data_IF_798193403261
#
_entry.id   IF_798193403261
#
_cell.length_a   1.000
_cell.length_b   1.000
_cell.length_c   1.000
_cell.angle_alpha   90.00
_cell.angle_beta   90.00
_cell.angle_gamma   90.00
#
_symmetry.space_group_name_H-M   'P 1'
#
loop_
_entity.id
_entity.type
_entity.pdbx_description
1 polymer ?
#
# COMPACT_ATOMS: atom_id res chain seq x y z
N UNK A 1 12.52 -12.38 -23.90
CA UNK A 1 12.05 -12.59 -25.32
C UNK A 1 11.21 -11.98 -25.78
N UNK A 2 11.45 -10.50 -26.59
CA UNK A 2 10.22 -9.39 -27.21
C UNK A 2 9.80 -9.78 -28.09
N UNK A 3 8.44 -10.62 -27.40
CA UNK A 3 7.70 -10.89 -28.46
C UNK A 3 6.85 -10.24 -29.25
N UNK A 4 6.64 -8.86 -28.89
CA UNK A 4 5.68 -8.09 -29.02
C UNK A 4 5.98 -7.27 -30.36
N UNK A 5 6.74 -7.87 -31.15
CA UNK A 5 7.43 -7.30 -32.56
C UNK A 5 6.77 -8.35 -33.71
N UNK A 6 6.99 -9.43 -33.15
CA UNK A 6 6.08 -10.77 -34.09
C UNK A 6 5.04 -10.63 -33.74
N UNK A 7 4.03 -10.53 -33.20
CA UNK A 7 3.08 -10.09 -33.08
C UNK A 7 2.52 -9.13 -33.81
N UNK A 8 3.04 -7.65 -33.56
CA UNK A 8 2.52 -6.91 -34.57
C UNK A 8 1.97 -7.75 -36.28
N UNK A 9 3.75 -8.08 -36.49
CA UNK A 9 4.04 -8.39 -37.53
C UNK A 9 2.82 -9.67 -38.01
N UNK A 10 1.82 -10.27 -37.13
CA UNK A 10 1.20 -11.04 -37.36
C UNK A 10 0.09 -10.75 -37.39
N UNK A 11 -0.67 -9.85 -36.48
CA UNK A 11 -1.53 -9.03 -36.63
C UNK A 11 -1.50 -7.84 -38.20
N UNK A 12 -0.61 -7.58 -38.67
CA UNK A 12 -0.68 -6.47 -39.61
C UNK A 12 -0.79 -7.57 -40.70
N UNK A 13 -0.66 -9.07 -40.98
CA UNK A 13 -0.68 -9.70 -41.83
C UNK A 13 -2.18 -9.94 -42.38
N UNK A 14 -2.80 -10.36 -40.38
CA UNK A 14 -3.82 -10.68 -41.12
C UNK A 14 -5.01 -9.63 -41.51
N UNK A 15 -4.50 -8.24 -40.83
CA UNK A 15 -5.40 -7.12 -41.23
C UNK A 15 -5.15 -6.83 -42.61
N UNK A 16 -3.68 -7.22 -43.47
CA UNK A 16 -3.92 -7.13 -44.89
C UNK A 16 -4.72 -8.16 -45.98
N UNK A 17 -5.05 -8.89 -45.11
CA UNK A 17 -5.84 -10.00 -46.02
C UNK A 17 -7.01 -10.27 -45.45
N UNK A 18 -7.98 -9.51 -44.75
CA UNK A 18 -8.85 -8.69 -44.63
C UNK A 18 -9.27 -7.54 -45.11
N UNK A 19 -8.18 -6.88 -45.72
CA UNK A 19 -8.72 -5.66 -46.77
C UNK A 19 -8.63 -6.19 -48.66
N UNK A 20 -8.01 -7.18 -48.61
CA UNK A 20 -8.45 -8.00 -50.19
C UNK A 20 -9.85 -8.71 -49.93
N UNK A 21 -10.12 -9.12 -49.09
CA UNK A 21 -11.89 -9.11 -48.99
C UNK A 21 -12.57 -8.22 -49.45
N UNK A 22 -13.28 -7.70 -49.98
CA UNK A 22 -14.21 -6.48 -51.15
C UNK A 22 -15.60 -6.57 -49.88
N UNK A 23 -15.39 -6.90 -48.23
CA UNK A 23 -16.30 -6.25 -47.55
C UNK A 23 -16.71 -4.84 -47.25
N UNK A 24 -17.10 -4.00 -47.26
CA UNK A 24 -17.31 -2.58 -46.74
C UNK A 24 -16.79 -2.79 -45.04
N UNK A 25 -15.67 -2.43 -44.74
CA UNK A 25 -15.41 -2.89 -43.27
C UNK A 25 -16.59 -1.35 -42.10
N UNK A 26 -17.40 -2.36 -41.91
CA UNK A 26 -17.85 -1.48 -40.48
C UNK A 26 -16.39 -1.16 -39.81
N UNK A 27 -16.48 0.19 -39.54
CA UNK A 27 -14.84 0.53 -38.77
C UNK A 27 -14.58 -0.13 -37.63
N UNK A 28 -13.84 -0.74 -37.57
CA UNK A 28 -13.04 -1.74 -36.61
C UNK A 28 -12.63 -0.54 -35.66
N UNK A 29 -13.66 -0.62 -34.15
CA UNK A 29 -12.81 0.83 -33.14
C UNK A 29 -11.58 -0.08 -32.64
N UNK A 30 -10.80 -1.42 -33.28
CA UNK A 30 -9.55 -1.99 -32.62
C UNK A 30 -8.41 -1.41 -33.38
N UNK A 31 -8.43 -0.62 -34.01
CA UNK A 31 -6.98 0.03 -34.67
C UNK A 31 -6.79 1.55 -34.03
N UNK A 32 -7.12 2.05 -32.59
CA UNK A 32 -7.29 2.99 -32.12
C UNK A 32 -6.68 2.27 -30.35
N UNK A 33 -5.31 3.03 -30.14
CA UNK A 33 -5.38 2.59 -28.79
C UNK A 33 -6.47 2.98 -28.16
N UNK A 34 -6.84 1.41 -27.06
CA UNK A 34 -7.74 1.67 -26.17
C UNK A 34 -7.83 2.79 -25.45
N UNK A 35 -8.74 3.57 -26.20
CA UNK A 35 -8.81 4.61 -24.92
C UNK A 35 -9.43 5.26 -24.02
N UNK A 36 -8.21 5.56 -23.47
CA UNK A 36 -7.88 5.35 -22.06
C UNK A 36 -9.27 5.60 -20.98
N UNK A 37 -9.59 4.80 -20.86
CA UNK A 37 -10.93 5.08 -20.00
C UNK A 37 -10.97 5.87 -18.86
N UNK A 38 -11.70 7.02 -18.77
CA UNK A 38 -12.03 8.26 -17.69
C UNK A 38 -12.85 7.69 -17.02
N UNK A 39 -12.07 7.23 -15.75
CA UNK A 39 -12.38 6.62 -14.80
C UNK A 39 -13.57 8.08 -14.09
N UNK A 40 -13.24 9.08 -14.39
CA UNK A 40 -14.06 10.43 -14.04
C UNK A 40 -15.28 10.62 -14.38
N UNK A 41 -15.73 9.85 -15.27
CA UNK A 41 -17.17 9.61 -15.81
C UNK A 41 -17.94 9.25 -14.75
N UNK A 42 -19.45 9.22 -14.16
CA UNK A 42 -20.29 8.93 -13.16
C UNK A 42 -20.65 7.62 -13.01
N UNK A 43 -20.16 6.71 -14.27
CA UNK A 43 -20.77 5.23 -14.34
C UNK A 43 -20.12 4.37 -13.19
N UNK A 44 -19.30 5.00 -12.74
CA UNK A 44 -18.74 4.03 -11.17
C UNK A 44 -18.05 4.64 -10.21
N UNK A 45 -18.87 5.40 -9.55
CA UNK A 45 -19.23 6.27 -8.40
C UNK A 45 -17.85 5.95 -7.33
N UNK A 46 -17.54 4.49 -7.26
CA UNK A 46 -16.37 4.07 -6.60
C UNK A 46 -15.45 4.47 -7.17
N UNK A 47 -15.32 3.88 -8.75
CA UNK A 47 -13.98 3.95 -9.07
C UNK A 47 -13.73 5.39 -9.93
N UNK A 48 -14.66 6.62 -9.29
CA UNK A 48 -14.11 7.68 -9.62
C UNK A 48 -13.53 8.05 -8.14
N UNK A 49 -14.43 7.94 -7.07
CA UNK A 49 -13.67 8.57 -5.80
C UNK A 49 -11.96 7.80 -5.34
N UNK A 50 -11.79 6.82 -5.65
CA UNK A 50 -10.73 5.99 -5.52
C UNK A 50 -9.72 6.35 -6.47
N UNK A 51 -9.98 7.21 -7.95
CA UNK A 51 -8.81 7.73 -8.46
C UNK A 51 -8.62 9.48 -7.99
N UNK A 52 -9.99 10.09 -7.51
CA UNK A 52 -9.53 11.42 -6.59
C UNK A 52 -8.45 10.91 -5.33
N UNK A 53 -8.78 10.07 -4.79
CA UNK A 53 -7.94 9.47 -3.73
C UNK A 53 -6.50 9.39 -4.09
N UNK A 54 -6.54 8.47 -5.06
CA UNK A 54 -5.22 7.84 -5.35
C UNK A 54 -4.25 9.19 -5.96
N UNK A 55 -4.92 10.02 -6.39
CA UNK A 55 -4.43 11.26 -7.37
C UNK A 55 -3.83 11.92 -5.91
N UNK A 56 -4.62 12.70 -4.98
CA UNK A 56 -4.23 12.99 -3.59
C UNK A 56 -3.03 12.72 -3.03
N UNK A 57 -3.02 11.22 -3.22
CA UNK A 57 -1.85 10.28 -2.18
C UNK A 57 -0.87 10.46 -3.18
N UNK A 58 -0.77 10.71 -4.79
CA UNK A 58 0.42 11.38 -5.24
C UNK A 58 1.04 12.11 -4.45
N UNK A 59 0.35 12.91 -4.94
CA UNK A 59 0.20 14.78 -4.46
C UNK A 59 1.25 14.73 -3.16
N UNK A 60 0.69 13.61 -2.38
CA UNK A 60 1.07 13.81 -1.10
C UNK A 60 2.15 13.19 -0.70
N UNK A 61 2.66 12.33 -1.37
CA UNK A 61 3.64 11.50 -1.81
C UNK A 61 5.19 12.23 -2.21
N UNK A 62 5.04 12.76 -3.99
CA UNK A 62 5.12 14.07 -4.41
C UNK A 62 6.12 15.05 -3.18
N UNK A 63 4.88 15.61 -2.63
CA UNK A 63 5.45 16.69 -1.51
C UNK A 63 6.05 16.47 -0.35
N UNK A 64 5.91 14.86 0.27
CA UNK A 64 6.87 14.60 0.85
C UNK A 64 8.31 14.42 0.76
N UNK A 65 8.83 13.55 -0.56
CA UNK A 65 9.72 13.73 -1.15
C UNK A 65 10.65 15.04 -2.16
N UNK A 66 9.75 15.89 -2.32
CA UNK A 66 10.27 17.62 -2.61
C UNK A 66 10.77 18.36 -1.08
N UNK A 67 10.10 18.25 -0.55
CA UNK A 67 10.01 18.80 1.19
C UNK A 67 11.81 18.41 1.86
N UNK A 68 11.62 17.17 1.73
CA UNK A 68 13.01 16.09 2.65
C UNK A 68 14.39 16.92 2.48
N UNK A 69 14.98 17.75 1.54
CA UNK A 69 15.91 18.24 1.60
C UNK A 69 15.74 19.48 2.25
N UNK A 70 14.84 20.22 2.28
CA UNK A 70 15.23 21.14 3.05
C UNK A 70 14.48 21.27 4.40
N UNK A 71 13.72 20.22 4.75
CA UNK A 71 13.37 19.78 6.03
C UNK A 71 14.84 18.86 6.92
N UNK A 72 15.31 18.49 6.17
CA UNK A 72 16.65 17.73 7.49
C UNK A 72 17.77 18.59 6.37
N UNK A 73 18.52 19.68 5.96
CA UNK A 73 19.11 20.34 5.98
C UNK A 73 20.07 19.58 5.03
N UNK A 74 19.97 18.96 4.38
CA UNK A 74 21.10 18.12 3.44
C UNK A 74 21.36 19.33 2.81
N UNK A 75 23.13 18.61 2.72
CA UNK A 75 23.76 19.76 1.53
C UNK A 75 23.10 19.41 0.06
N UNK A 76 22.29 20.51 -0.28
CA UNK A 76 22.07 19.69 -2.10
C UNK A 76 23.20 20.00 -2.90
N UNK A 77 23.41 19.03 -3.56
CA UNK A 77 24.87 19.02 -4.14
C UNK A 77 24.60 20.12 -5.81
N UNK A 78 24.12 20.88 -5.58
CA UNK A 78 23.62 21.21 -7.07
C UNK A 78 24.85 22.19 -7.50
N UNK A 79 26.19 21.65 -8.17
CA UNK A 79 26.53 21.77 -8.80
C UNK A 79 26.41 22.43 -10.11
N UNK A 80 25.62 22.05 -10.86
CA UNK A 80 24.95 21.93 -11.99
C UNK A 80 25.08 23.13 -12.89
N UNK A 81 24.58 23.83 -11.77
CA UNK A 81 23.75 25.95 -12.31
C UNK A 81 24.31 26.10 -11.69
N UNK A 82 25.27 26.93 -11.93
CA UNK A 82 26.00 28.56 -11.29
C UNK A 82 25.17 29.51 -10.75
N UNK A 83 23.99 28.91 -9.86
CA UNK A 83 23.28 30.06 -9.27
C UNK A 83 23.77 29.81 -7.27
N UNK A 84 23.84 30.66 -6.90
CA UNK A 84 24.09 30.53 -5.19
C UNK A 84 22.53 30.32 -4.43
N UNK A 85 22.57 28.41 -4.45
CA UNK A 85 21.36 28.49 -4.29
C UNK A 85 21.35 28.69 -2.50
N UNK A 86 20.49 29.84 -2.66
CA UNK A 86 19.93 30.57 -1.07
C UNK A 86 19.53 29.26 0.03
N UNK A 87 20.42 28.79 1.17
CA UNK A 87 20.11 27.69 2.26
C UNK A 87 18.70 27.31 2.55
N UNK A 88 17.79 27.06 1.53
CA UNK A 88 17.02 26.68 2.23
C UNK A 88 16.17 25.92 3.28
N UNK A 89 17.19 26.25 4.53
CA UNK A 89 17.44 25.92 5.90
C UNK A 89 15.37 26.53 6.22
N UNK A 90 14.81 25.66 6.52
CA UNK A 90 14.09 25.65 7.37
C UNK A 90 14.07 26.10 8.59
N UNK A 91 13.09 27.08 9.99
CA UNK A 91 12.89 27.09 11.09
C UNK A 91 12.36 25.46 11.64
N UNK A 92 12.28 25.54 12.19
CA UNK A 92 11.60 25.03 13.86
C UNK A 92 10.34 24.73 13.33
N UNK A 93 9.58 26.27 13.23
CA UNK A 93 8.18 26.08 13.43
C UNK A 93 7.51 26.14 12.10
N UNK A 94 8.65 25.87 10.95
CA UNK A 94 8.02 25.77 10.18
C UNK A 94 8.07 24.25 9.51
N UNK A 95 9.29 23.45 10.26
CA UNK A 95 9.08 22.44 10.13
C UNK A 95 7.82 21.54 10.88
N UNK A 96 7.50 21.76 12.29
CA UNK A 96 6.62 21.83 12.64
C UNK A 96 5.06 21.86 11.61
N UNK A 97 4.54 23.53 11.35
CA UNK A 97 3.57 23.43 10.27
C UNK A 97 3.86 22.29 9.74
N UNK A 98 5.06 21.83 8.60
CA UNK A 98 4.62 20.82 7.53
C UNK A 98 4.50 19.63 8.15
N UNK A 99 4.74 18.97 8.99
CA UNK A 99 4.29 18.15 9.60
C UNK A 99 2.73 17.80 10.34
N UNK A 100 2.45 19.00 10.79
CA UNK A 100 1.11 18.81 11.40
C UNK A 100 0.18 18.78 9.69
N UNK A 101 0.25 19.66 8.76
CA UNK A 101 -0.49 19.76 7.46
C UNK A 101 -0.26 18.36 6.68
N UNK A 102 0.95 17.39 6.82
CA UNK A 102 1.17 16.26 6.72
C UNK A 102 0.44 15.31 7.11
N UNK A 103 0.16 15.15 8.75
CA UNK A 103 -0.66 14.48 8.98
C UNK A 103 -1.81 14.61 8.90
N UNK A 104 -2.30 15.60 9.02
CA UNK A 104 -4.10 16.29 8.58
C UNK A 104 -4.16 15.71 7.13
N UNK A 105 -3.24 15.74 6.50
CA UNK A 105 -3.79 15.03 4.99
C UNK A 105 -3.78 13.75 5.23
N UNK A 106 -3.28 13.04 5.71
CA UNK A 106 -3.10 11.19 6.41
C UNK A 106 -3.95 10.90 6.91
N UNK A 107 -4.10 11.61 7.68
CA UNK A 107 -5.60 11.35 8.92
C UNK A 107 -6.97 11.78 7.59
N UNK A 108 -7.11 12.86 6.48
CA UNK A 108 -8.02 13.12 5.69
C UNK A 108 -8.24 11.85 5.03
N UNK A 109 -7.07 11.28 3.96
CA UNK A 109 -6.82 10.31 3.33
C UNK A 109 -7.34 8.90 3.71
N UNK A 110 -6.96 8.91 4.61
CA UNK A 110 -7.26 7.45 5.40
C UNK A 110 -8.95 7.83 6.13
N UNK A 111 -9.64 9.18 6.40
CA UNK A 111 -10.99 8.53 6.59
C UNK A 111 -12.22 8.40 5.42
N UNK A 112 -11.40 9.20 3.92
CA UNK A 112 -11.71 9.04 2.89
C UNK A 112 -11.40 7.04 2.27
N UNK A 113 -10.37 6.96 3.07
CA UNK A 113 -10.20 5.22 2.26
C UNK A 113 -11.19 4.72 3.11
N UNK A 114 -11.86 5.03 4.40
CA UNK A 114 -12.89 4.24 5.31
C UNK A 114 -14.30 4.89 4.60
N UNK A 115 -14.25 5.63 4.04
CA UNK A 115 -15.86 6.09 3.03
C UNK A 115 -16.03 5.25 2.09
N UNK A 116 -14.65 5.36 1.31
CA UNK A 116 -14.78 4.38 0.13
C UNK A 116 -14.79 2.61 0.01
N UNK A 117 -14.18 2.25 1.36
CA UNK A 117 -14.38 0.99 1.44
C UNK A 117 -15.87 1.10 2.12
N UNK A 118 -16.60 1.47 2.53
CA UNK A 118 -17.95 1.79 2.81
C UNK A 118 -18.99 1.64 1.88
N UNK A 119 -18.58 2.62 0.85
CA UNK A 119 -19.83 2.53 -0.22
C UNK A 119 -18.83 1.39 -1.25
N UNK A 120 -17.73 0.42 -1.46
CA UNK A 120 -17.81 -0.32 -2.36
C UNK A 120 -18.44 -1.73 -1.44
N UNK A 121 -18.35 -1.33 -0.39
CA UNK A 121 -19.37 -2.91 0.68
C UNK A 121 -21.07 -2.41 0.17
N UNK A 122 -20.86 -1.56 0.31
CA UNK A 122 -22.85 -0.91 -0.06
C UNK A 122 -22.84 -1.20 -1.14
N UNK A 123 -22.10 -1.03 -2.06
CA UNK A 123 -22.15 -1.57 -3.61
C UNK A 123 -22.34 -2.94 -4.26
N UNK A 124 -21.78 -3.29 -3.29
CA UNK A 124 -21.45 -5.21 -3.02
C UNK A 124 -22.64 -6.08 -2.72
N UNK A 125 -23.15 -5.21 -1.85
CA UNK A 125 -24.64 -5.81 -0.78
C UNK A 125 -25.93 -5.72 -1.90
N UNK A 126 -26.02 -4.28 -2.12
CA UNK A 126 -26.86 -3.61 -3.45
C UNK A 126 -26.70 -5.02 -5.06
N UNK A 127 -26.03 -5.53 -5.37
CA UNK A 127 -25.61 -6.39 -5.98
C UNK A 127 -26.39 -7.56 -5.85
N UNK A 128 -27.36 -7.97 -6.42
CA UNK A 128 -27.92 -9.16 -5.74
C UNK A 128 -27.36 -9.89 -7.04
N UNK A 129 -27.32 -11.34 -6.20
CA UNK A 129 -27.13 -12.45 -6.59
C UNK A 129 -28.15 -12.69 -8.04
N UNK A 130 -27.71 -12.50 -9.02
CA UNK A 130 -28.58 -13.39 -10.23
C UNK A 130 -29.40 -14.91 -9.86
N UNK A 131 -28.57 -15.59 -9.42
CA UNK A 131 -29.13 -16.86 -8.92
C UNK A 131 -30.17 -17.07 -8.20
N UNK A 132 -31.78 -16.61 -8.91
CA UNK A 132 -32.99 -17.25 -8.43
C UNK A 132 -32.89 -18.66 -7.74
N UNK A 133 -33.73 -18.44 -6.36
CA UNK A 133 -33.62 -20.51 -5.79
C UNK A 133 -34.33 -21.38 -6.87
N UNK A 134 -34.88 -20.72 -7.90
CA UNK A 134 -35.78 -21.62 -8.86
C UNK A 134 -34.46 -22.22 -9.56
N UNK A 135 -33.44 -21.41 -10.20
CA UNK A 135 -32.58 -22.14 -10.95
C UNK A 135 -31.19 -22.18 -10.39
N UNK A 136 -31.64 -22.70 -8.57
CA UNK A 136 -30.17 -23.37 -7.96
C UNK A 136 -31.12 -24.74 -7.73
N UNK A 137 -32.42 -24.82 -8.05
CA UNK A 137 -32.67 -26.05 -7.49
C UNK A 137 -33.02 -26.75 -9.01
N UNK A 138 -33.78 -25.83 -10.27
CA UNK A 138 -33.09 -26.79 -11.67
C UNK A 138 -32.19 -27.13 -12.25
N UNK A 139 -30.80 -26.35 -11.90
CA UNK A 139 -29.82 -27.18 -11.59
C UNK A 139 -29.49 -28.08 -10.79
N UNK A 140 -29.49 -28.62 -9.18
CA UNK A 140 -29.58 -28.80 -8.90
C UNK A 140 -30.24 -30.55 -9.36
N UNK A 141 -31.49 -30.20 -9.75
CA UNK A 141 -32.24 -31.63 -10.24
C UNK A 141 -31.88 -31.68 -11.70
N UNK A 142 -31.24 -30.70 -12.24
CA UNK A 142 -30.79 -31.48 -13.83
C UNK A 142 -29.34 -32.20 -13.37
N UNK A 143 -28.52 -31.75 -12.36
CA UNK A 143 -27.79 -32.86 -11.95
C UNK A 143 -27.96 -34.01 -11.39
N UNK A 144 -28.94 -33.89 -10.91
CA UNK A 144 -29.32 -35.23 -10.86
C UNK A 144 -30.22 -35.93 -11.64
N UNK A 145 -30.54 -35.97 -12.69
CA UNK A 145 -31.40 -36.65 -13.61
C UNK A 145 -30.06 -37.24 -15.00
N UNK A 146 -29.65 -38.21 -15.26
CA UNK A 146 -29.10 -38.96 -15.43
C UNK A 146 -29.22 -39.33 -16.89
N UNK A 147 -30.32 -38.50 -17.37
CA UNK A 147 -30.56 -37.97 -19.06
C UNK A 147 -30.01 -36.89 -19.43
N UNK A 148 -30.12 -35.95 -18.58
CA UNK A 148 -29.59 -34.70 -19.13
C UNK A 148 -28.38 -34.53 -18.90
N UNK A 149 -27.79 -35.07 -17.70
CA UNK A 149 -26.34 -34.87 -17.74
C UNK A 149 -25.25 -35.17 -18.39
N UNK A 150 -25.47 -35.06 -20.02
CA UNK A 150 -25.12 -35.67 -21.46
C UNK A 150 -24.88 -34.42 -21.82
N UNK A 151 -25.66 -32.83 -21.78
CA UNK A 151 -25.61 -31.99 -22.12
C UNK A 151 -25.13 -30.95 -21.27
N UNK A 152 -24.20 -30.50 -21.36
CA UNK A 152 -23.54 -28.89 -20.63
C UNK A 152 -23.08 -28.76 -19.33
N UNK A 153 -22.39 -29.56 -18.52
CA UNK A 153 -21.94 -28.50 -17.12
C UNK A 153 -21.98 -27.22 -17.74
N UNK A 154 -22.61 -26.79 -17.18
CA UNK A 154 -22.62 -25.13 -16.96
C UNK A 154 -21.38 -24.62 -16.20
N UNK A 155 -20.55 -24.03 -16.68
CA UNK A 155 -19.38 -23.32 -15.54
C UNK A 155 -20.37 -22.71 -14.67
N UNK A 156 -19.28 -23.11 -13.22
CA UNK A 156 -20.10 -21.70 -12.25
C UNK A 156 -19.48 -20.69 -12.55
N UNK A 157 -20.42 -20.31 -12.99
CA UNK A 157 -20.23 -18.64 -13.55
C UNK A 157 -19.64 -17.84 -11.97
N UNK A 158 -19.04 -17.38 -11.85
CA UNK A 158 -18.60 -16.32 -10.75
C UNK A 158 -19.44 -15.20 -10.49
N UNK A 159 -20.15 -14.83 -10.11
CA UNK A 159 -21.60 -13.86 -9.36
C UNK A 159 -20.25 -12.70 -9.85
N UNK A 160 -21.18 -11.82 -10.17
CA UNK A 160 -20.49 -10.27 -10.74
C UNK A 160 -20.20 -9.92 -9.40
N UNK A 161 -20.91 -9.93 -8.51
CA UNK A 161 -21.06 -9.58 -6.40
C UNK A 161 -19.08 -10.05 -6.06
N UNK A 162 -18.90 -11.34 -6.38
CA UNK A 162 -17.79 -12.01 -5.96
C UNK A 162 -16.52 -11.00 -7.04
N UNK A 163 -16.48 -10.64 -8.52
CA UNK A 163 -15.74 -10.05 -9.00
C UNK A 163 -15.52 -9.13 -8.39
N UNK A 164 -16.56 -8.26 -8.44
CA UNK A 164 -16.49 -6.90 -7.83
C UNK A 164 -16.01 -6.27 -6.34
N UNK A 165 -16.11 -7.36 -5.09
CA UNK A 165 -15.86 -7.35 -3.88
C UNK A 165 -14.15 -7.42 -4.37
N UNK A 166 -13.85 -7.99 -5.03
CA UNK A 166 -12.25 -8.87 -4.99
C UNK A 166 -11.55 -7.52 -5.80
N UNK A 167 -12.60 -6.90 -6.77
CA UNK A 167 -12.06 -5.79 -7.46
C UNK A 167 -12.05 -4.38 -6.42
N UNK A 168 -12.78 -4.48 -5.60
CA UNK A 168 -13.07 -3.18 -4.94
C UNK A 168 -12.07 -3.19 -3.57
N UNK A 169 -12.01 -4.60 -2.70
CA UNK A 169 -10.98 -5.34 -1.81
C UNK A 169 -9.65 -4.58 -2.58
N UNK A 170 -9.02 -5.18 -3.88
CA UNK A 170 -7.98 -5.17 -4.15
C UNK A 170 -7.40 -3.48 -4.43
N UNK A 171 -8.15 -2.40 -4.75
CA UNK A 171 -7.93 -0.92 -4.93
C UNK A 171 -8.07 -0.38 -3.53
N UNK A 172 -9.12 -0.79 -2.68
CA UNK A 172 -8.78 -0.26 -1.28
C UNK A 172 -7.48 -0.38 -0.66
N UNK A 173 -7.28 -2.21 -0.88
CA UNK A 173 -5.45 -2.45 -0.40
C UNK A 173 -4.50 -1.88 -0.75
N UNK A 174 -4.51 -1.52 -1.87
CA UNK A 174 -3.66 -0.89 -2.97
C UNK A 174 -3.59 0.68 -2.23
N UNK A 175 -4.43 1.24 -2.01
CA UNK A 175 -4.79 2.87 -1.79
C UNK A 175 -4.29 2.66 -0.34
N UNK A 176 -4.44 1.72 0.63
CA UNK A 176 -3.63 1.74 2.09
C UNK A 176 -2.35 1.74 1.95
N UNK A 177 -2.14 0.43 0.81
CA UNK A 177 -0.33 0.10 1.60
C UNK A 177 0.37 0.99 0.54
N UNK A 178 -0.02 2.20 -0.08
CA UNK A 178 0.50 3.54 -0.81
C UNK A 178 0.03 4.32 0.17
N UNK A 179 -0.54 4.50 1.05
CA UNK A 179 -1.00 5.80 2.20
C UNK A 179 0.28 5.30 3.22
N UNK A 180 0.11 4.24 3.85
CA UNK A 180 1.25 3.32 4.71
C UNK A 180 2.36 3.65 4.36
N UNK A 181 3.19 3.48 2.63
CA UNK A 181 4.29 4.25 2.37
C UNK A 181 4.71 5.56 2.37
N UNK A 182 3.77 6.41 1.94
CA UNK A 182 4.24 7.80 2.19
C UNK A 182 4.07 8.06 3.63
N UNK A 183 3.32 7.48 4.69
CA UNK A 183 3.54 7.48 5.72
C UNK A 183 4.85 7.45 6.64
N UNK A 184 5.19 5.93 6.31
CA UNK A 184 6.35 5.37 6.86
C UNK A 184 7.68 6.43 6.13
N UNK A 185 7.90 6.83 4.79
CA UNK A 185 8.62 7.96 4.48
C UNK A 185 8.71 9.17 5.08
N UNK A 186 7.36 9.61 5.82
CA UNK A 186 7.18 10.77 6.66
C UNK A 186 8.02 10.49 7.88
N UNK A 187 7.54 9.51 8.57
CA UNK A 187 8.46 8.80 9.64
C UNK A 187 9.74 8.89 10.00
N UNK A 188 10.06 8.09 9.12
CA UNK A 188 11.36 7.92 9.15
C UNK A 188 12.28 9.56 8.89
N UNK A 189 11.73 10.52 8.07
CA UNK A 189 12.57 12.15 7.88
C UNK A 189 12.19 12.58 9.12
N UNK A 190 10.74 12.14 9.77
CA UNK A 190 10.91 12.98 11.44
C UNK A 190 11.64 12.64 12.56
N UNK A 191 11.46 11.12 12.63
CA UNK A 191 13.04 10.34 12.91
C UNK A 191 14.45 10.91 12.95
N UNK A 192 14.74 11.18 11.73
CA UNK A 192 16.22 11.70 11.64
C UNK A 192 16.24 12.76 11.50
N UNK A 193 15.58 14.06 11.80
CA UNK A 193 15.18 15.31 12.45
C UNK A 193 15.21 15.16 13.75
N UNK A 194 14.14 14.38 14.63
CA UNK A 194 14.65 14.88 15.83
C UNK A 194 16.06 14.08 16.20
N UNK A 195 16.37 13.04 16.23
CA UNK A 195 17.66 12.37 16.15
C UNK A 195 18.32 13.29 15.74
N UNK A 196 18.44 14.21 14.81
CA UNK A 196 20.04 15.68 14.65
C UNK A 196 19.39 16.85 16.03
N UNK A 197 18.30 17.27 15.99
CA UNK A 197 17.69 18.17 17.07
C UNK A 197 18.32 17.64 18.81
N UNK A 198 18.40 16.51 19.04
CA UNK A 198 18.97 15.69 19.92
C UNK A 198 20.66 15.63 19.99
N UNK A 199 21.28 15.16 19.33
CA UNK A 199 22.92 15.03 18.89
C UNK A 199 22.87 16.45 19.07
N UNK A 200 22.94 17.61 18.27
CA UNK A 200 22.73 19.18 18.27
C UNK A 200 22.99 19.87 20.04
N UNK A 201 21.96 19.47 20.71
CA UNK A 201 21.90 19.66 21.57
C UNK A 201 22.60 18.99 22.81
N UNK A 202 23.07 18.02 22.49
CA UNK A 202 24.18 17.16 23.55
C UNK A 202 25.53 17.52 22.77
N UNK A 203 25.88 17.71 21.72
CA UNK A 203 27.28 17.81 20.93
C UNK A 203 27.81 19.27 21.75
N UNK A 204 26.72 20.38 21.64
CA UNK A 204 26.93 21.61 22.36
C UNK A 204 27.33 21.70 23.92
N UNK A 205 27.26 20.33 24.62
CA UNK A 205 27.65 19.74 25.89
C UNK A 205 28.75 19.27 25.65
N UNK A 206 29.16 18.59 24.88
CA UNK A 206 30.78 17.96 24.67
C UNK A 206 31.45 19.04 24.31
N UNK A 207 31.06 20.11 23.98
CA UNK A 207 32.56 21.76 23.16
C UNK A 207 33.42 21.30 24.59
N UNK A 208 34.42 21.41 24.16
CA UNK A 208 35.45 21.37 24.75
C UNK A 208 35.65 22.30 26.32
N UNK A 209 35.56 22.15 27.18
CA UNK A 209 35.87 23.10 28.51
C UNK A 209 37.35 23.83 28.11
N UNK A 210 37.97 24.80 28.32
CA UNK A 210 39.05 24.54 28.39
C UNK A 210 40.01 23.92 29.42
N UNK A 211 41.66 23.23 29.12
CA UNK A 211 42.03 22.43 29.37
C UNK A 211 42.06 22.73 31.00
N UNK A 212 40.88 21.89 32.40
CA UNK A 212 41.33 22.61 33.60
C UNK A 212 43.06 22.37 33.43
N UNK A 213 43.12 23.05 33.68
CA UNK A 213 45.03 23.24 34.54
C UNK A 213 44.82 23.04 35.81
N UNK A 214 45.15 21.69 36.20
CA UNK A 214 44.89 21.43 37.91
C UNK A 214 45.96 22.69 38.14
N UNK A 215 45.16 23.59 39.46
CA UNK A 215 45.73 24.47 39.89
C UNK A 215 47.25 23.87 40.60
N UNK A 216 48.23 24.20 40.57
CA UNK A 216 49.16 24.39 41.22
C UNK A 216 48.67 25.24 42.50
N UNK A 217 47.67 25.16 43.34
CA UNK A 217 47.21 25.68 44.60
C UNK A 217 48.11 27.10 45.09
N UNK A 218 49.51 26.81 44.66
CA UNK A 218 50.38 27.77 45.00
C UNK A 218 50.49 29.10 43.95
N UNK A 219 50.17 28.81 42.87
CA UNK A 219 50.11 29.36 41.52
C UNK A 219 49.09 30.62 41.73
N UNK A 220 47.60 29.84 41.83
CA UNK A 220 46.44 30.14 41.83
C UNK A 220 46.03 31.35 42.69
N UNK A 221 46.75 31.25 44.19
CA UNK A 221 46.44 32.29 44.92
C UNK A 221 47.23 33.35 44.99
N UNK A 222 48.71 33.39 44.28
CA UNK A 222 49.30 34.00 44.25
C UNK A 222 48.83 34.74 42.89
N UNK A 223 48.29 34.33 41.89
CA UNK A 223 47.71 35.05 40.42
C UNK A 223 45.98 36.46 41.16
N UNK A 224 45.64 35.54 42.01
CA UNK A 224 44.43 35.87 42.66
C UNK A 224 44.66 37.11 43.61
N UNK A 225 45.73 36.90 44.40
CA UNK A 225 46.07 38.24 44.37
C UNK A 225 46.77 39.14 44.00
N UNK A 226 47.27 39.20 42.85
CA UNK A 226 47.82 40.14 41.96
C UNK A 226 46.38 40.62 41.20
N UNK A 227 45.38 40.31 40.96
CA UNK A 227 44.22 40.50 40.43
C UNK A 227 43.75 41.79 41.09
N UNK A 228 43.54 42.63 40.04
CA UNK A 228 42.85 43.85 40.95
C UNK A 228 41.63 43.84 41.13
N UNK A 229 40.90 43.61 42.44
CA UNK A 229 38.97 43.80 42.56
C UNK A 229 38.07 43.54 41.83
N UNK A 230 38.57 44.93 40.75
CA UNK A 230 37.37 44.60 39.62
C UNK A 230 37.70 43.77 38.83
N UNK A 231 39.19 42.57 38.23
CA UNK A 231 39.23 41.53 37.66
C UNK A 231 38.31 40.66 38.27
N UNK A 232 38.49 40.07 39.71
CA UNK A 232 37.83 39.28 40.37
C UNK A 232 36.60 39.22 40.69
N UNK A 233 36.21 40.64 40.66
CA UNK A 233 34.54 40.52 40.31
C UNK A 233 34.12 39.89 39.00
N UNK A 234 35.18 40.59 38.13
CA UNK A 234 34.65 40.20 36.35
C UNK A 234 34.55 38.87 36.63
N UNK A 235 35.67 38.15 36.75
CA UNK A 235 35.96 36.65 36.86
C UNK A 235 34.66 35.83 37.65
N UNK A 236 34.56 36.82 38.81
CA UNK A 236 33.35 36.07 39.08
C UNK A 236 31.67 35.66 38.72
N UNK A 237 31.45 36.64 38.03
CA UNK A 237 30.37 37.25 37.14
C UNK A 237 30.50 36.35 35.88
N UNK A 238 31.78 36.27 35.34
CA UNK A 238 32.06 35.12 33.90
C UNK A 238 31.77 34.00 34.66
N UNK A 239 31.62 33.44 35.39
CA UNK A 239 31.89 31.88 36.00
C UNK A 239 30.44 31.76 36.49
N UNK A 240 29.55 32.49 36.94
CA UNK A 240 28.22 32.57 37.29
C UNK A 240 27.37 32.76 36.04
N UNK A 241 27.89 33.71 35.00
CA UNK A 241 27.36 33.60 33.40
C UNK A 241 26.85 31.61 32.75
N UNK A 242 28.31 31.68 33.22
CA UNK A 242 28.31 30.48 32.56
C UNK A 242 27.74 29.32 33.40
N UNK A 243 27.88 29.15 34.51
CA UNK A 243 26.81 28.17 35.41
C UNK A 243 25.31 28.50 34.62
N UNK A 244 25.02 29.95 34.85
CA UNK A 244 23.26 29.94 34.48
C UNK A 244 23.53 29.50 32.70
N UNK A 245 24.30 29.74 31.83
CA UNK A 245 24.34 28.98 30.66
C UNK A 245 24.24 27.15 30.51
N UNK A 246 25.01 26.52 31.54
CA UNK A 246 25.11 25.04 31.58
C UNK A 246 23.35 24.76 32.06
N UNK A 247 23.17 25.67 33.42
CA UNK A 247 21.87 25.49 33.49
C UNK A 247 20.87 25.42 32.35
N UNK A 248 20.77 26.55 31.79
CA UNK A 248 19.54 27.05 30.49
C UNK A 248 19.75 25.59 29.57
N UNK A 249 20.67 25.24 29.52
CA UNK A 249 21.47 23.97 28.34
C UNK A 249 20.70 22.86 28.90
N UNK A 250 21.20 22.39 29.93
CA UNK A 250 20.60 20.93 30.51
C UNK A 250 18.92 20.79 30.61
N UNK A 251 18.36 22.52 30.91
CA UNK A 251 16.89 22.08 31.08
C UNK A 251 16.16 22.04 29.31
N UNK A 252 17.34 23.27 28.45
CA UNK A 252 16.90 22.68 26.86
C UNK A 252 16.84 21.29 26.12
N UNK A 253 17.73 20.55 27.10
CA UNK A 253 17.72 19.06 26.50
C UNK A 253 16.99 18.68 27.26
N UNK A 254 15.91 18.77 28.16
CA UNK A 254 15.42 17.68 29.30
C UNK A 254 13.80 18.13 27.85
N UNK A 255 13.39 19.41 27.62
CA UNK A 255 12.53 19.91 27.38
C UNK A 255 12.60 19.22 25.65
N UNK A 256 13.86 19.19 25.03
CA UNK A 256 13.92 18.77 23.47
C UNK A 256 13.63 17.33 23.71
N UNK A 257 13.98 16.37 24.68
CA UNK A 257 13.96 15.07 25.12
C UNK A 257 12.42 14.87 25.17
N UNK A 258 12.14 15.96 26.10
CA UNK A 258 10.40 15.42 26.37
C UNK A 258 9.32 15.28 24.74
N UNK A 259 9.99 16.72 24.47
CA UNK A 259 9.27 16.82 23.11
C UNK A 259 9.60 15.83 22.15
N UNK A 260 10.97 15.39 21.94
CA UNK A 260 11.25 14.17 21.06
C UNK A 260 10.77 12.90 21.21
N UNK A 261 10.09 12.03 22.52
CA UNK A 261 9.34 11.55 22.89
C UNK A 261 7.88 11.66 22.62
N UNK A 262 7.24 12.62 22.99
CA UNK A 262 5.87 13.11 22.82
C UNK A 262 5.62 13.01 21.31
N UNK A 263 6.29 13.36 20.41
CA UNK A 263 6.22 13.16 19.25
C UNK A 263 6.53 11.68 18.60
N UNK A 264 7.22 10.74 19.19
CA UNK A 264 7.44 9.56 19.05
C UNK A 264 6.23 8.86 19.16
N UNK A 265 5.85 9.06 20.29
CA UNK A 265 4.85 8.40 20.48
C UNK A 265 3.36 8.58 19.19
N UNK A 266 3.23 10.02 18.93
CA UNK A 266 1.93 10.34 18.60
C UNK A 266 2.56 10.04 17.24
N UNK A 267 3.40 9.35 16.36
CA UNK A 267 3.78 9.03 15.02
C UNK A 267 3.17 7.52 15.33
N UNK A 268 4.27 6.55 16.32
CA UNK A 268 3.71 5.68 16.51
C UNK A 268 2.12 5.20 16.74
N UNK A 269 1.12 6.23 16.90
CA UNK A 269 -0.17 5.64 17.10
C UNK A 269 -0.35 6.04 15.88
N UNK A 270 -0.42 7.02 15.37
CA UNK A 270 -0.77 7.07 13.84
C UNK A 270 -0.24 5.55 12.71
N UNK A 271 0.61 5.74 12.93
CA UNK A 271 1.12 3.97 12.32
C UNK A 271 0.60 2.77 12.65
N UNK A 272 0.05 2.60 13.73
CA UNK A 272 -0.49 1.99 14.13
C UNK A 272 -1.93 1.99 13.88
N UNK A 273 -2.63 3.05 13.68
CA UNK A 273 -3.66 2.64 13.31
C UNK A 273 -3.86 2.84 11.62
N UNK A 274 -3.00 3.10 10.97
CA UNK A 274 -2.48 2.84 9.41
C UNK A 274 -2.27 1.18 9.46
N UNK A 275 -1.99 0.58 10.01
CA UNK A 275 -1.38 -0.97 9.98
C UNK A 275 -2.52 -1.71 10.75
N UNK A 276 -3.55 -1.39 11.14
CA UNK A 276 -5.09 -1.71 11.95
C UNK A 276 -5.72 -1.97 10.80
N UNK A 277 -6.02 -0.86 10.01
CA UNK A 277 -6.84 -0.79 8.79
C UNK A 277 -6.16 -1.67 7.59
N UNK A 278 -5.45 -1.39 7.63
CA UNK A 278 -4.69 -2.45 6.11
C UNK A 278 -5.00 -3.57 6.99
N UNK A 279 -4.51 -4.03 7.90
CA UNK A 279 -4.59 -5.93 8.23
C UNK A 279 -6.47 -5.77 8.21
N UNK A 280 -7.66 -4.90 8.13
CA UNK A 280 -8.98 -5.35 7.98
C UNK A 280 -8.88 -5.13 6.64
N UNK A 281 -8.24 -4.60 5.95
CA UNK A 281 -8.56 -4.58 4.38
C UNK A 281 -7.88 -6.49 3.84
N UNK A 282 -6.95 -6.30 4.23
CA UNK A 282 -6.21 -7.94 3.81
C UNK A 282 -6.94 -9.03 4.16
N UNK A 283 -7.96 -8.94 5.60
CA UNK A 283 -8.60 -9.93 5.69
C UNK A 283 -9.76 -9.68 4.54
N UNK A 284 -10.26 -8.61 4.20
CA UNK A 284 -11.43 -8.55 3.12
C UNK A 284 -11.05 -9.25 1.78
N UNK A 285 -9.99 -8.55 1.28
CA UNK A 285 -9.19 -8.81 0.35
C UNK A 285 -8.95 -10.39 0.17
N UNK A 286 -8.49 -11.20 0.85
CA UNK A 286 -8.12 -12.58 1.07
C UNK A 286 -9.46 -13.14 1.19
N UNK A 287 -10.23 -13.22 1.53
CA UNK A 287 -11.61 -13.76 1.74
C UNK A 287 -12.57 -13.27 0.08
N UNK A 288 -12.69 -12.10 -0.11
CA UNK A 288 -12.79 -11.88 -1.71
C UNK A 288 -12.06 -12.82 -2.69
N UNK A 289 -10.68 -13.01 -2.60
CA UNK A 289 -10.03 -13.54 -3.33
C UNK A 289 -9.84 -15.01 -3.44
N UNK A 290 -9.94 -15.52 -2.29
CA UNK A 290 -10.26 -16.81 -1.62
C UNK A 290 -11.98 -17.42 -2.49
N UNK A 291 -12.37 -16.51 -2.18
CA UNK A 291 -14.06 -16.89 -3.42
C UNK A 291 -13.96 -17.26 -4.35
N UNK A 292 -12.77 -16.26 -5.14
CA UNK A 292 -12.66 -16.71 -6.79
C UNK A 292 -11.66 -17.74 -7.15
N UNK A 293 -11.11 -18.15 -6.56
CA UNK A 293 -10.43 -19.53 -6.18
C UNK A 293 -10.83 -20.41 -6.28
N UNK A 294 -12.31 -20.83 -5.26
CA UNK A 294 -12.78 -21.90 -4.82
C UNK A 294 -13.60 -21.80 -5.98
N UNK A 295 -14.34 -21.33 -6.65
CA UNK A 295 -15.34 -20.66 -8.26
C UNK A 295 -14.47 -21.49 -9.16
N UNK A 296 -13.01 -21.03 -9.47
CA UNK A 296 -12.52 -21.41 -10.09
C UNK A 296 -12.11 -23.49 -10.28
N UNK A 297 -11.77 -23.54 -8.73
CA UNK A 297 -11.02 -25.33 -8.83
C UNK A 297 -12.30 -25.99 -8.85
N UNK A 298 -13.66 -24.97 -7.99
CA UNK A 298 -15.22 -26.24 -8.44
C UNK A 298 -15.50 -26.12 -9.70
N UNK A 299 -14.99 -24.84 -10.30
CA UNK A 299 -15.57 -25.50 -12.15
C UNK A 299 -14.96 -26.16 -12.41
N UNK A 300 -13.33 -26.81 -12.17
CA UNK A 300 -12.57 -27.54 -12.75
C UNK A 300 -12.78 -29.02 -12.34
N UNK A 301 -13.31 -29.18 -11.08
CA UNK A 301 -14.02 -30.54 -10.51
C UNK A 301 -15.48 -30.98 -11.37
N UNK A 302 -16.02 -29.75 -11.63
CA UNK A 302 -17.26 -29.91 -12.39
C UNK A 302 -16.72 -30.45 -14.10
N UNK A 303 -15.90 -30.15 -14.44
CA UNK A 303 -15.54 -30.94 -15.63
C UNK A 303 -14.76 -31.75 -15.65
N UNK A 304 -13.69 -32.06 -14.68
CA UNK A 304 -13.29 -33.39 -14.34
C UNK A 304 -14.57 -35.34 -13.95
N UNK A 305 -15.22 -34.51 -13.40
CA UNK A 305 -16.26 -35.27 -12.87
C UNK A 305 -17.26 -35.86 -14.01
N UNK A 306 -17.50 -34.76 -14.93
CA UNK A 306 -17.75 -35.06 -16.59
C UNK A 306 -16.99 -36.29 -16.83
N UNK A 307 -16.00 -35.83 -16.95
CA UNK A 307 -14.57 -36.61 -18.11
C UNK A 307 -14.73 -38.13 -17.45
N UNK A 308 -14.98 -38.21 -15.68
CA UNK A 308 -14.97 -39.55 -15.49
C UNK A 308 -16.35 -40.36 -15.60
N UNK A 309 -16.93 -39.67 -15.65
CA UNK A 309 -18.45 -40.09 -15.47
C UNK A 309 -18.76 -41.10 -16.92
N UNK A 310 -18.20 -40.81 -18.31
CA UNK A 310 -18.30 -41.93 -18.90
C UNK A 310 -17.57 -42.81 -19.31
N UNK A 311 -16.16 -42.48 -18.63
CA UNK A 311 -15.66 -43.34 -18.06
C UNK A 311 -16.11 -44.89 -17.29
N UNK A 312 -16.92 -44.44 -16.11
CA UNK A 312 -17.85 -45.47 -15.48
C UNK A 312 -18.78 -45.79 -16.05
N UNK A 313 -19.33 -45.29 -16.83
CA UNK A 313 -21.08 -46.19 -17.84
C UNK A 313 -19.94 -47.25 -18.64
N UNK A 314 -18.94 -46.83 -19.28
CA UNK A 314 -18.33 -48.09 -19.90
C UNK A 314 -18.20 -49.08 -19.00
N UNK A 315 -17.52 -49.13 -17.98
CA UNK A 315 -17.25 -50.19 -17.06
C UNK A 315 -18.65 -51.14 -16.29
N UNK A 316 -19.27 -50.06 -15.94
CA UNK A 316 -20.39 -50.65 -15.60
C UNK A 316 -21.45 -51.41 -16.59
N UNK A 317 -21.56 -50.94 -17.92
CA UNK A 317 -22.13 -51.91 -18.94
C UNK A 317 -21.05 -53.23 -19.41
N UNK A 318 -19.51 -52.83 -19.43
CA UNK A 318 -18.45 -53.91 -19.77
C UNK A 318 -18.90 -55.13 -17.88
N UNK A 319 -19.21 -54.37 -17.36
CA UNK A 319 -19.33 -55.90 -15.59
C UNK A 319 -20.91 -56.33 -16.60
N UNK A 320 -22.00 -55.65 -16.54
CA UNK A 320 -23.19 -56.19 -16.74
C UNK A 320 -22.79 -57.47 -18.43
N UNK A 321 -22.16 -57.18 -18.94
CA UNK A 321 -22.16 -58.31 -20.16
C UNK A 321 -21.48 -59.29 -19.83
N UNK A 322 -20.12 -58.82 -18.68
CA UNK A 322 -19.20 -60.23 -18.05
C UNK A 322 -20.38 -60.95 -17.40
N UNK A 323 -21.11 -60.70 -16.69
CA UNK A 323 -21.95 -60.63 -15.54
C UNK A 323 -23.19 -61.91 -16.44
N UNK A 324 -23.30 -61.14 -17.19
CA UNK A 324 -24.24 -61.89 -18.24
C UNK A 324 -23.75 -63.83 -18.89
N UNK A 325 -22.41 -63.26 -18.99
CA UNK A 325 -21.68 -64.47 -19.90
C UNK A 325 -22.05 -65.35 -18.71
N UNK A 326 -21.15 -65.18 -17.68
CA UNK A 326 -21.11 -65.67 -16.22
C UNK A 326 -22.44 -66.53 -15.97
N UNK A 327 -23.96 -66.12 -16.40
CA UNK A 327 -24.54 -67.04 -16.25
C UNK A 327 -24.96 -67.47 -17.12
N UNK A 328 -25.26 -67.10 -18.53
CA UNK A 328 -25.38 -67.67 -19.10
C UNK A 328 -24.18 -69.34 -19.57
N UNK A 329 -23.26 -69.19 -19.18
CA UNK A 329 -22.34 -70.37 -18.83
C UNK A 329 -22.21 -71.28 -17.73
N UNK A 330 -23.14 -70.48 -16.81
CA UNK A 330 -23.56 -71.33 -15.41
C UNK A 330 -24.60 -72.47 -15.73
N UNK A 331 -26.19 -71.74 -16.53
CA UNK A 331 -26.96 -71.77 -17.11
C UNK A 331 -27.02 -73.30 -17.88
N UNK A 332 -25.61 -73.02 -18.40
CA UNK A 332 -25.27 -73.96 -19.64
C UNK A 332 -24.38 -75.42 -18.91
N UNK A 333 -24.23 -74.77 -17.93
CA UNK A 333 -23.07 -76.13 -17.39
C UNK A 333 -24.23 -77.04 -16.78
N UNK A 334 -25.32 -76.74 -15.63
CA UNK A 334 -26.17 -77.46 -15.37
C UNK A 334 -27.23 -77.66 -16.36
#
# INVERSE_FOLDING_TARGET
MDLTSSYRKLVQRETSNLQSSNEKPSARKDLFPPKRIDFTQPNNAFLSEAYIIAKHLRSLHQRILEIRPAYLNLPQNTYLRGRPSRSLKLSDPERDEIDHSIKATVQRMLSQIRQLNELGESLVEDMEDDESPKQLLQRFVGALDPRKAGNKANPMHMSKRNVAAAVHSSVVWWLNAQLRNANQTHAKMQELYLRQKLERQQSRLQQPLPPKSEPQDDVADELLQSLSPQQLQQLQQENKSMENEFSNMLDSIRDTQRSVAEISALQIQLSNELSSQMQQTEQLYNEAVGAVELVEKGNESLVSAHKNQASTRKWVLFIFIMLSFVLLFLDWYD
#
